data_IF_956698365858
#
_entry.id   IF_956698365858
#
_cell.length_a   1.000
_cell.length_b   1.000
_cell.length_c   1.000
_cell.angle_alpha   90.00
_cell.angle_beta   90.00
_cell.angle_gamma   90.00
#
_symmetry.space_group_name_H-M   'P 1'
#
loop_
_entity.id
_entity.type
_entity.pdbx_description
1 polymer ?
#
# COMPACT_ATOMS: atom_id res chain seq x y z
N UNK A 1 9.31 -23.23 32.47
CA UNK A 1 10.53 -23.60 31.37
C UNK A 1 9.30 -24.74 30.50
N UNK A 2 8.77 -24.50 29.53
CA UNK A 2 7.55 -25.63 29.47
C UNK A 2 7.86 -26.36 28.20
N UNK A 3 7.77 -27.53 28.63
CA UNK A 3 8.59 -28.57 27.34
C UNK A 3 7.75 -28.46 26.10
N UNK A 4 8.66 -27.65 25.26
CA UNK A 4 8.19 -27.31 23.51
C UNK A 4 8.61 -29.28 22.81
N UNK A 5 7.52 -29.40 22.78
CA UNK A 5 6.89 -30.83 22.56
C UNK A 5 8.03 -30.93 21.22
N UNK A 6 8.63 -32.46 21.69
CA UNK A 6 9.48 -32.77 20.06
C UNK A 6 9.32 -33.06 18.99
N UNK A 7 7.87 -33.27 18.96
CA UNK A 7 6.88 -33.46 17.77
C UNK A 7 6.96 -32.22 16.84
N UNK A 8 6.67 -31.23 17.38
CA UNK A 8 6.83 -29.93 16.81
C UNK A 8 8.01 -29.51 16.27
N UNK A 9 9.19 -29.55 16.92
CA UNK A 9 10.22 -29.51 16.09
C UNK A 9 10.90 -30.17 15.17
N UNK A 10 10.10 -31.69 15.08
CA UNK A 10 10.93 -32.49 14.01
C UNK A 10 9.55 -31.97 12.49
N UNK A 11 8.61 -31.74 13.15
CA UNK A 11 7.61 -30.70 11.67
C UNK A 11 8.06 -29.97 11.27
N UNK A 12 8.68 -28.69 11.97
CA UNK A 12 9.68 -27.28 11.15
C UNK A 12 10.34 -28.05 10.84
N UNK A 13 11.21 -28.54 11.16
CA UNK A 13 12.63 -29.38 10.39
C UNK A 13 12.50 -30.06 8.90
N UNK A 14 11.19 -30.68 8.85
CA UNK A 14 10.69 -30.92 7.45
C UNK A 14 10.16 -30.54 5.97
N UNK A 15 9.60 -28.96 6.24
CA UNK A 15 8.91 -28.13 5.57
C UNK A 15 10.03 -28.33 3.93
N UNK A 16 9.71 -28.82 2.39
CA UNK A 16 10.25 -29.06 1.83
C UNK A 16 10.29 -27.97 0.60
N UNK A 17 11.00 -27.44 0.71
CA UNK A 17 10.79 -26.00 -0.47
C UNK A 17 10.29 -26.27 -1.57
N UNK A 18 9.36 -25.98 -2.05
CA UNK A 18 8.68 -26.32 -3.18
C UNK A 18 8.80 -24.94 -4.28
N UNK A 19 8.36 -24.85 -5.51
CA UNK A 19 8.88 -24.10 -6.35
C UNK A 19 7.49 -22.73 -6.19
N UNK A 20 8.56 -21.07 -6.38
CA UNK A 20 7.62 -20.39 -5.81
C UNK A 20 6.47 -20.46 -6.47
N UNK A 21 5.49 -19.56 -6.34
CA UNK A 21 4.09 -19.26 -7.14
C UNK A 21 4.57 -18.10 -8.52
N UNK A 22 4.68 -19.10 -9.60
CA UNK A 22 4.75 -18.52 -10.73
C UNK A 22 3.76 -17.34 -10.78
N UNK A 23 3.04 -17.03 -10.58
CA UNK A 23 1.66 -16.53 -10.87
C UNK A 23 1.93 -15.28 -10.47
N UNK A 24 1.98 -14.93 -9.10
CA UNK A 24 2.33 -13.92 -8.36
C UNK A 24 3.78 -13.33 -9.21
N UNK A 25 4.46 -14.50 -9.88
CA UNK A 25 6.16 -13.56 -10.30
C UNK A 25 5.28 -13.26 -12.07
N UNK A 26 4.89 -13.42 -12.74
CA UNK A 26 4.26 -13.10 -13.50
C UNK A 26 3.16 -11.54 -13.53
N UNK A 27 2.23 -11.91 -12.41
CA UNK A 27 1.37 -10.34 -12.19
C UNK A 27 2.60 -9.79 -12.23
N UNK A 28 3.88 -9.44 -11.19
CA UNK A 28 4.53 -8.27 -10.63
C UNK A 28 5.38 -8.30 -12.20
N UNK A 29 6.11 -8.75 -12.57
CA UNK A 29 6.74 -8.69 -13.94
C UNK A 29 5.50 -7.84 -15.05
N UNK A 30 4.37 -7.99 -15.51
CA UNK A 30 3.62 -7.70 -16.24
C UNK A 30 3.44 -6.19 -15.70
N UNK A 31 2.74 -6.45 -14.85
CA UNK A 31 2.47 -5.37 -13.98
C UNK A 31 3.39 -3.63 -13.62
N UNK A 32 5.14 -4.41 -13.98
CA UNK A 32 6.03 -3.63 -13.93
C UNK A 32 6.36 -3.08 -15.01
N UNK A 33 6.20 -4.26 -16.38
CA UNK A 33 6.38 -3.57 -17.54
C UNK A 33 5.31 -2.75 -17.92
N UNK A 34 4.22 -3.08 -18.05
CA UNK A 34 3.01 -2.37 -18.28
C UNK A 34 2.95 -0.77 -17.40
N UNK A 35 3.16 -0.30 -16.25
CA UNK A 35 3.77 0.67 -15.38
C UNK A 35 4.96 1.37 -15.70
N UNK A 36 6.11 0.95 -16.80
CA UNK A 36 7.04 1.53 -17.16
C UNK A 36 6.30 2.25 -18.76
N UNK A 37 6.04 1.23 -19.08
CA UNK A 37 5.39 1.91 -20.52
C UNK A 37 4.34 2.96 -20.47
N UNK A 38 3.34 2.68 -19.47
CA UNK A 38 2.50 4.20 -18.96
C UNK A 38 2.77 5.53 -17.99
N UNK A 39 3.79 5.25 -17.87
CA UNK A 39 5.00 6.17 -17.06
C UNK A 39 5.55 6.94 -18.14
N UNK A 40 6.70 6.36 -18.98
CA UNK A 40 6.74 6.54 -19.97
C UNK A 40 5.93 7.32 -21.25
N UNK A 41 4.64 7.02 -21.30
CA UNK A 41 3.73 7.50 -22.18
C UNK A 41 3.18 9.17 -21.17
N UNK A 42 3.10 8.83 -20.02
CA UNK A 42 2.01 9.89 -19.43
C UNK A 42 3.75 11.28 -18.95
N UNK A 43 4.52 10.72 -18.99
CA UNK A 43 5.68 11.49 -18.91
C UNK A 43 6.38 12.32 -19.81
N UNK A 44 6.39 11.55 -21.38
CA UNK A 44 7.13 12.33 -22.08
C UNK A 44 7.09 13.79 -22.37
N UNK A 45 6.01 14.34 -22.23
CA UNK A 45 5.76 16.03 -22.87
C UNK A 45 6.75 16.72 -21.61
N UNK A 46 6.52 16.14 -20.02
CA UNK A 46 7.48 17.13 -19.15
C UNK A 46 8.78 16.68 -19.23
N UNK A 47 9.44 15.27 -19.72
CA UNK A 47 10.62 14.91 -19.51
C UNK A 47 10.82 15.70 -21.01
N UNK A 48 10.46 15.57 -21.80
CA UNK A 48 10.59 16.76 -22.85
C UNK A 48 11.27 18.26 -22.42
N UNK A 49 9.95 18.88 -22.08
CA UNK A 49 10.12 20.51 -21.31
C UNK A 49 11.11 20.63 -20.34
N UNK A 50 11.00 19.60 -19.61
CA UNK A 50 12.23 20.18 -18.22
C UNK A 50 13.84 19.41 -18.62
N UNK A 51 13.85 18.25 -19.23
CA UNK A 51 14.97 17.68 -19.16
C UNK A 51 15.16 17.54 -20.73
N UNK A 52 15.11 17.90 -21.85
CA UNK A 52 15.30 17.82 -23.00
C UNK A 52 15.17 16.22 -23.14
N UNK A 53 14.75 15.64 -22.63
CA UNK A 53 14.69 14.28 -23.22
C UNK A 53 13.58 13.53 -22.29
N UNK A 54 12.88 13.02 -23.52
CA UNK A 54 11.95 12.36 -23.99
C UNK A 54 12.02 10.77 -22.48
N UNK A 55 13.21 10.21 -22.35
CA UNK A 55 13.18 8.61 -21.75
C UNK A 55 13.35 9.27 -20.16
N UNK A 56 13.71 10.52 -19.90
CA UNK A 56 14.34 10.86 -18.60
C UNK A 56 13.27 10.10 -17.58
N UNK A 57 12.33 10.29 -17.51
CA UNK A 57 11.43 9.14 -16.02
C UNK A 57 11.27 7.65 -16.22
N UNK A 58 11.22 7.29 -17.61
CA UNK A 58 11.37 6.13 -17.99
C UNK A 58 13.11 5.36 -17.53
N UNK A 59 13.77 5.97 -17.76
CA UNK A 59 15.91 5.46 -17.15
C UNK A 59 15.63 5.39 -15.88
N UNK A 60 14.83 6.38 -14.71
CA UNK A 60 14.61 6.63 -13.79
C UNK A 60 13.73 5.35 -13.12
N UNK A 61 12.90 5.13 -13.52
CA UNK A 61 11.81 3.71 -13.10
C UNK A 61 12.44 2.67 -13.34
N UNK A 62 13.23 2.62 -14.49
CA UNK A 62 13.98 1.38 -14.47
C UNK A 62 15.26 1.15 -13.89
N UNK A 63 16.01 2.62 -13.66
CA UNK A 63 17.16 2.58 -12.16
C UNK A 63 16.19 2.10 -10.60
N UNK A 64 15.51 2.29 -10.44
CA UNK A 64 14.34 2.32 -9.58
C UNK A 64 13.98 0.41 -9.48
N UNK A 65 13.33 0.19 -10.27
CA UNK A 65 13.30 -1.36 -10.31
C UNK A 65 14.23 -1.92 -10.00
N UNK A 66 15.47 -1.31 -10.90
CA UNK A 66 17.10 -2.54 -10.32
C UNK A 66 17.20 -2.22 -9.14
N UNK A 67 17.26 -0.93 -8.72
CA UNK A 67 17.53 -1.31 -6.78
C UNK A 67 16.76 -1.76 -6.09
N UNK A 68 15.39 -1.79 -6.53
CA UNK A 68 14.08 -2.32 -5.71
C UNK A 68 14.56 -4.12 -5.98
N UNK A 69 15.13 -4.66 -7.08
CA UNK A 69 15.16 -5.97 -7.09
C UNK A 69 16.38 -6.79 -5.96
N UNK A 70 17.53 -5.80 -5.27
CA UNK A 70 18.61 -5.80 -4.81
C UNK A 70 17.94 -6.69 -3.49
N UNK A 71 17.17 -5.63 -2.85
CA UNK A 71 16.41 -6.05 -1.62
C UNK A 71 15.63 -7.07 -2.05
N UNK A 72 14.31 -7.35 -2.86
CA UNK A 72 13.62 -8.38 -2.96
C UNK A 72 14.75 -9.88 -3.29
N UNK A 73 15.79 -9.92 -3.67
CA UNK A 73 16.67 -10.94 -4.25
C UNK A 73 16.90 -11.53 -2.89
N UNK A 74 17.34 -10.47 -2.14
CA UNK A 74 17.82 -11.11 -0.49
C UNK A 74 16.42 -11.13 0.20
N UNK A 75 15.48 -10.67 0.10
CA UNK A 75 13.97 -11.39 1.08
C UNK A 75 14.03 -12.69 0.23
N UNK A 76 13.66 -12.79 -0.79
CA UNK A 76 13.15 -13.92 -1.50
C UNK A 76 14.38 -15.06 -1.20
N UNK A 77 15.37 -15.47 -1.07
CA UNK A 77 16.54 -16.52 -0.67
C UNK A 77 16.65 -16.80 0.35
N UNK A 78 16.43 -15.46 1.24
CA UNK A 78 16.40 -15.66 3.26
C UNK A 78 14.87 -15.96 3.60
N UNK A 79 15.26 -17.33 4.48
CA UNK A 79 14.30 -17.68 4.84
C UNK A 79 12.73 -16.63 5.41
N UNK A 80 11.68 -16.52 5.97
CA UNK A 80 11.26 -15.06 6.22
C UNK A 80 10.94 -15.30 7.68
N UNK A 81 10.78 -16.51 8.26
CA UNK A 81 11.15 -16.65 9.60
C UNK A 81 12.16 -15.43 10.30
N UNK A 82 13.15 -16.20 9.56
CA UNK A 82 14.48 -15.61 10.26
C UNK A 82 14.37 -13.70 10.10
N UNK A 83 13.87 -13.68 8.70
CA UNK A 83 13.95 -12.18 8.43
C UNK A 83 12.63 -11.58 9.56
N UNK A 84 11.96 -11.92 10.15
CA UNK A 84 10.92 -11.79 11.08
C UNK A 84 11.58 -11.89 12.37
N UNK A 85 12.68 -12.10 12.84
CA UNK A 85 13.08 -11.68 13.81
C UNK A 85 13.29 -10.18 13.84
N UNK A 86 13.53 -9.91 12.75
CA UNK A 86 14.36 -8.36 12.47
C UNK A 86 13.33 -7.39 12.25
N UNK A 87 12.21 -7.67 12.57
CA UNK A 87 10.80 -6.83 12.81
C UNK A 87 10.56 -6.09 13.43
N UNK A 88 11.41 -6.41 14.78
CA UNK A 88 11.06 -5.20 15.91
C UNK A 88 12.07 -4.37 15.97
N UNK A 89 13.76 -4.40 15.28
CA UNK A 89 14.74 -3.60 14.77
C UNK A 89 14.20 -2.67 13.70
N UNK A 90 13.45 -3.71 12.38
CA UNK A 90 13.21 -2.82 11.33
C UNK A 90 12.15 -1.69 12.07
N UNK A 91 11.12 -1.68 12.25
CA UNK A 91 10.31 -1.05 13.16
C UNK A 91 11.02 0.27 13.60
N UNK A 92 11.41 -0.62 14.57
CA UNK A 92 12.41 1.15 15.54
C UNK A 92 13.17 1.51 14.30
N UNK A 93 14.28 1.38 13.75
CA UNK A 93 14.78 2.11 12.40
C UNK A 93 13.97 2.81 11.84
N UNK A 94 12.58 2.04 11.27
CA UNK A 94 11.42 2.86 10.85
C UNK A 94 11.24 4.15 11.42
N UNK A 95 10.73 4.22 12.75
CA UNK A 95 10.23 5.34 13.77
C UNK A 95 11.08 6.24 13.39
N UNK A 96 12.34 5.91 13.83
CA UNK A 96 13.72 7.07 13.88
C UNK A 96 13.81 7.57 12.28
N UNK A 97 13.24 6.77 11.09
CA UNK A 97 13.30 7.50 9.91
C UNK A 97 12.10 8.58 9.78
N UNK A 98 11.18 8.19 10.21
CA UNK A 98 9.81 8.86 10.11
C UNK A 98 9.70 10.33 11.33
N UNK A 99 10.40 10.37 12.53
CA UNK A 99 10.91 11.02 13.44
C UNK A 99 12.32 12.34 12.36
N UNK A 100 13.05 11.37 11.84
CA UNK A 100 14.22 12.13 11.06
C UNK A 100 13.59 13.13 9.77
N UNK A 101 12.24 12.64 9.43
CA UNK A 101 11.58 13.06 8.10
C UNK A 101 11.14 14.44 8.70
N UNK A 102 10.33 14.50 9.68
CA UNK A 102 9.64 15.82 10.40
C UNK A 102 10.81 16.89 11.00
N UNK A 103 12.11 16.57 10.57
CA UNK A 103 13.03 17.32 11.44
C UNK A 103 14.17 17.61 10.48
N UNK A 104 14.02 17.02 9.62
CA UNK A 104 15.10 16.94 8.32
C UNK A 104 14.77 17.07 7.04
N UNK A 105 13.14 16.86 7.00
CA UNK A 105 12.63 16.41 5.65
C UNK A 105 12.63 17.49 4.43
N UNK A 106 12.41 17.30 3.34
CA UNK A 106 12.58 18.50 2.58
C UNK A 106 11.18 18.70 2.24
N UNK A 107 10.50 20.00 1.98
CA UNK A 107 8.93 20.19 1.96
C UNK A 107 8.95 20.34 0.51
N UNK A 108 8.08 19.74 0.20
CA UNK A 108 7.26 19.34 -1.37
C UNK A 108 5.88 19.70 -1.75
N UNK A 109 5.46 20.54 -2.05
CA UNK A 109 3.87 21.03 -1.99
C UNK A 109 3.40 20.93 -0.48
N UNK A 110 3.91 22.08 0.00
CA UNK A 110 3.40 21.87 1.66
C UNK A 110 3.25 20.35 2.93
N UNK A 111 3.96 19.87 2.15
CA UNK A 111 4.43 18.54 3.20
C UNK A 111 5.80 18.20 3.21
N UNK A 112 6.41 18.04 4.40
CA UNK A 112 7.69 17.26 4.79
C UNK A 112 7.74 15.57 4.56
N UNK A 113 7.66 15.19 3.24
CA UNK A 113 7.51 13.62 3.71
C UNK A 113 8.70 12.48 3.20
N UNK A 114 9.74 13.87 2.52
CA UNK A 114 10.69 12.99 1.93
C UNK A 114 12.02 13.63 2.42
N UNK A 115 13.03 12.19 2.84
CA UNK A 115 14.81 12.70 3.14
C UNK A 115 15.70 12.64 1.83
N UNK A 116 15.87 13.51 1.20
CA UNK A 116 17.18 14.21 0.14
C UNK A 116 18.13 13.20 0.82
N UNK A 117 19.00 11.83 0.25
CA UNK A 117 20.04 11.51 0.15
C UNK A 117 21.06 11.46 -1.35
N UNK A 118 21.67 12.79 -1.42
CA UNK A 118 22.18 12.89 -2.18
C UNK A 118 21.14 13.28 -2.95
N UNK A 119 21.24 12.31 -4.47
CA UNK A 119 20.48 12.41 -5.80
C UNK A 119 18.88 11.70 -5.50
N UNK A 120 19.02 10.73 -4.51
CA UNK A 120 17.84 10.19 -4.31
C UNK A 120 17.03 10.71 -2.94
N UNK A 121 15.78 10.83 -3.46
CA UNK A 121 14.66 11.10 -2.09
C UNK A 121 13.69 9.70 -1.78
N UNK A 122 14.02 9.51 -0.49
CA UNK A 122 13.47 8.51 0.35
C UNK A 122 12.62 9.06 1.01
N UNK A 123 11.41 8.16 0.89
CA UNK A 123 9.84 8.26 1.70
C UNK A 123 9.67 7.16 2.86
N UNK A 124 9.80 7.36 4.33
CA UNK A 124 10.16 6.77 5.41
C UNK A 124 8.46 5.94 5.52
N UNK A 125 7.87 6.53 5.21
CA UNK A 125 6.02 6.04 5.40
C UNK A 125 6.01 5.03 4.59
N UNK A 126 6.94 5.15 3.18
CA UNK A 126 6.77 3.63 2.41
C UNK A 126 7.20 2.60 2.95
N UNK A 127 8.62 2.53 3.92
CA UNK A 127 8.85 1.62 4.47
C UNK A 127 8.09 1.29 5.79
N UNK A 128 7.46 1.90 6.40
CA UNK A 128 6.76 1.76 7.45
C UNK A 128 5.65 1.16 7.25
N UNK A 129 4.77 0.77 6.38
CA UNK A 129 4.09 -0.04 5.79
C UNK A 129 4.56 -2.09 5.77
N UNK A 130 5.16 -2.34 5.48
CA UNK A 130 6.39 -3.38 5.29
C UNK A 130 6.74 -3.53 6.65
N UNK A 131 7.30 -2.71 7.49
CA UNK A 131 7.98 -2.70 9.04
C UNK A 131 6.78 -3.12 10.25
N UNK A 132 5.87 -2.54 10.07
CA UNK A 132 4.99 -2.57 10.78
C UNK A 132 3.91 -4.17 10.69
N UNK A 133 3.55 -4.57 9.54
CA UNK A 133 3.22 -5.37 8.82
C UNK A 133 3.85 -7.15 9.22
N UNK A 134 5.07 -6.46 9.12
CA UNK A 134 6.34 -7.82 9.68
C UNK A 134 6.12 -7.88 10.90
N UNK A 135 6.28 -6.55 11.65
CA UNK A 135 6.00 -6.72 13.39
C UNK A 135 4.65 -6.84 13.83
N UNK A 136 3.79 -6.60 13.63
CA UNK A 136 2.10 -7.43 13.73
C UNK A 136 2.24 -8.63 13.28
N UNK A 137 2.75 -8.99 12.33
CA UNK A 137 2.75 -10.42 12.11
C UNK A 137 3.31 -11.53 12.73
N UNK A 138 4.65 -10.84 13.56
CA UNK A 138 5.20 -11.85 14.61
C UNK A 138 4.72 -11.63 15.78
N UNK A 139 3.78 -10.25 15.70
CA UNK A 139 3.73 -10.34 17.35
C UNK A 139 1.74 -11.01 17.74
N UNK A 140 1.17 -10.99 16.67
CA UNK A 140 -0.27 -11.23 16.54
C UNK A 140 -0.23 -12.82 16.45
N UNK A 141 0.95 -13.20 15.62
CA UNK A 141 1.05 -14.79 15.70
C UNK A 141 1.16 -15.01 17.21
N UNK A 142 1.86 -14.65 18.25
CA UNK A 142 2.07 -15.18 19.29
C UNK A 142 0.80 -15.36 20.73
N UNK A 143 0.11 -14.56 20.18
CA UNK A 143 -1.46 -14.21 20.72
C UNK A 143 -2.51 -15.66 20.53
N UNK A 144 -3.22 -16.28 21.82
CA UNK A 144 -4.63 -17.12 21.42
C UNK A 144 -5.88 -16.11 21.67
N UNK A 145 -6.55 -16.50 20.48
CA UNK A 145 -7.69 -15.39 20.56
C UNK A 145 -9.05 -16.02 20.82
N UNK A 146 -8.70 -17.61 20.93
CA UNK A 146 -9.93 -17.77 21.10
C UNK A 146 -10.86 -18.24 22.43
N UNK A 147 -11.70 -17.24 22.45
CA UNK A 147 -12.34 -17.14 23.58
C UNK A 147 -14.02 -16.96 22.88
N UNK A 148 -14.66 -17.93 24.14
CA UNK A 148 -16.03 -18.26 24.57
C UNK A 148 -16.87 -17.24 24.30
N UNK A 149 -16.56 -16.20 25.03
CA UNK A 149 -17.57 -14.87 25.07
C UNK A 149 -16.79 -13.61 25.59
N UNK A 150 -17.68 -12.75 25.19
CA UNK A 150 -16.85 -10.86 25.83
C UNK A 150 -15.65 -11.25 27.01
N UNK A 151 -16.81 -11.32 28.09
CA UNK A 151 -16.73 -11.53 29.55
C UNK A 151 -14.78 -12.21 29.80
N UNK A 152 -15.04 -13.40 29.12
CA UNK A 152 -13.82 -14.56 29.06
C UNK A 152 -12.64 -13.66 28.43
N UNK A 153 -13.35 -13.24 27.01
CA UNK A 153 -11.81 -12.39 26.39
C UNK A 153 -11.49 -11.10 27.24
N UNK A 154 -12.04 -10.62 27.55
CA UNK A 154 -11.65 -9.22 28.69
C UNK A 154 -10.96 -9.76 29.96
N UNK A 155 -11.02 -10.87 30.50
CA UNK A 155 -10.54 -11.22 31.81
C UNK A 155 -9.55 -12.03 31.17
N UNK A 156 -9.25 -12.97 29.97
CA UNK A 156 -7.93 -13.10 29.58
C UNK A 156 -7.00 -11.88 28.73
N UNK A 157 -7.14 -10.96 28.96
CA UNK A 157 -6.20 -9.53 28.71
C UNK A 157 -7.02 -9.16 26.96
N UNK A 158 -7.48 -9.73 26.58
CA UNK A 158 -7.88 -8.89 25.10
C UNK A 158 -7.77 -7.47 25.35
N UNK A 159 -8.27 -6.58 26.42
CA UNK A 159 -7.98 -4.98 26.82
C UNK A 159 -6.78 -4.45 26.50
N UNK A 160 -5.69 -5.49 27.23
CA UNK A 160 -4.39 -5.26 27.06
C UNK A 160 -3.83 -5.09 25.76
N UNK A 161 -4.36 -6.58 24.91
CA UNK A 161 -4.11 -6.75 24.15
C UNK A 161 -4.46 -5.52 22.58
N UNK A 162 -5.80 -5.15 22.80
CA UNK A 162 -6.36 -3.90 22.35
C UNK A 162 -5.62 -2.49 22.36
N UNK A 163 -5.34 -2.16 23.40
CA UNK A 163 -4.31 -0.93 23.92
C UNK A 163 -2.68 -1.33 23.16
N UNK A 164 -2.12 -2.18 23.52
CA UNK A 164 -1.30 -2.51 23.02
C UNK A 164 -1.00 -2.53 21.35
N UNK A 165 -2.02 -3.05 20.55
CA UNK A 165 -2.25 -2.50 19.24
C UNK A 165 -2.37 -1.18 18.67
N UNK A 166 -2.91 -0.54 19.84
CA UNK A 166 -3.70 0.77 19.38
C UNK A 166 -2.43 1.64 19.77
N UNK A 167 -1.41 1.36 20.60
CA UNK A 167 -0.43 2.08 20.98
C UNK A 167 0.76 2.04 20.08
N UNK A 168 0.84 0.71 19.14
CA UNK A 168 2.10 0.38 18.24
C UNK A 168 1.44 0.96 16.90
N UNK A 169 0.01 0.98 16.59
CA UNK A 169 -0.05 1.46 15.80
C UNK A 169 -0.18 3.12 15.26
N UNK A 170 -1.03 3.52 16.62
CA UNK A 170 -1.01 4.98 16.93
C UNK A 170 0.26 5.69 16.83
N UNK A 171 1.60 4.98 17.55
CA UNK A 171 2.63 5.56 17.22
C UNK A 171 2.60 5.95 15.78
N UNK A 172 3.07 4.97 14.78
CA UNK A 172 3.29 4.95 13.62
C UNK A 172 1.97 6.23 12.87
N UNK A 173 1.20 5.49 13.00
CA UNK A 173 -0.09 6.27 12.52
C UNK A 173 0.37 7.57 12.44
N UNK A 174 0.51 8.01 13.96
CA UNK A 174 0.44 9.82 14.31
C UNK A 174 1.64 10.29 14.00
N UNK A 175 2.75 9.53 13.59
CA UNK A 175 4.03 10.43 12.95
C UNK A 175 4.00 10.65 11.01
N UNK A 176 3.22 9.70 10.79
CA UNK A 176 2.92 9.50 8.86
C UNK A 176 1.78 10.82 9.20
N UNK A 177 0.75 11.36 10.31
CA UNK A 177 -0.51 11.99 9.77
C UNK A 177 0.36 13.46 10.67
N UNK A 178 1.74 13.46 10.98
CA UNK A 178 2.33 14.71 11.32
C UNK A 178 2.94 15.22 9.42
N UNK A 179 3.33 14.31 8.98
CA UNK A 179 3.65 14.03 7.67
C UNK A 179 2.91 14.78 6.67
N UNK A 180 1.94 15.28 7.25
CA UNK A 180 0.64 15.10 6.36
C UNK A 180 0.23 14.47 5.09
N UNK A 181 0.31 13.26 5.19
CA UNK A 181 -0.24 11.80 5.03
C UNK A 181 -1.11 11.23 5.37
N UNK A 182 -2.68 11.47 4.69
CA UNK A 182 -3.44 11.10 5.33
C UNK A 182 -3.84 9.42 4.20
N UNK A 183 -3.18 9.35 3.43
CA UNK A 183 -3.02 8.43 2.33
C UNK A 183 -3.00 7.44 2.96
N UNK A 184 -1.21 7.26 3.36
CA UNK A 184 -1.01 6.43 4.15
C UNK A 184 -1.25 5.83 4.74
N UNK A 185 -1.73 7.32 6.10
CA UNK A 185 -1.93 6.42 7.61
C UNK A 185 -3.64 5.72 7.40
N UNK A 186 -4.01 6.30 6.44
CA UNK A 186 -5.27 5.24 6.15
C UNK A 186 -5.10 3.99 5.62
N UNK A 187 -4.20 3.75 4.44
CA UNK A 187 -3.72 2.09 4.39
C UNK A 187 -3.23 1.18 5.30
N UNK A 188 -1.96 1.78 6.02
CA UNK A 188 -1.73 1.77 7.59
C UNK A 188 -2.74 1.17 8.58
N UNK A 189 -3.87 2.09 9.01
CA UNK A 189 -4.61 1.64 9.53
C UNK A 189 -5.79 0.27 9.52
N UNK A 190 -5.91 0.82 7.97
CA UNK A 190 -6.78 -0.82 7.17
C UNK A 190 -6.45 -1.54 7.78
N UNK A 191 -5.07 -1.67 6.58
CA UNK A 191 -4.41 -3.12 7.16
C UNK A 191 -4.18 -3.86 7.89
N UNK A 192 -3.48 -2.89 8.98
CA UNK A 192 -3.16 -3.39 10.34
C UNK A 192 -4.63 -4.05 10.99
N UNK A 193 -5.49 -3.39 10.96
CA UNK A 193 -7.17 -3.48 11.66
C UNK A 193 -7.81 -4.96 10.63
N UNK A 194 -7.19 -5.12 9.56
CA UNK A 194 -7.51 -6.15 8.92
C UNK A 194 -6.63 -7.56 9.33
N UNK A 195 -5.31 -7.25 9.65
CA UNK A 195 -4.88 -8.40 9.50
C UNK A 195 -5.04 -8.88 11.64
N UNK A 196 -5.28 -7.81 12.88
CA UNK A 196 -5.69 -7.90 13.82
C UNK A 196 -6.82 -8.83 13.75
N UNK A 197 -7.93 -8.71 12.88
CA UNK A 197 -9.25 -9.61 12.53
C UNK A 197 -8.44 -10.89 11.98
N UNK A 198 -7.78 -11.12 11.30
CA UNK A 198 -7.53 -12.52 10.56
C UNK A 198 -6.84 -13.61 11.94
N UNK A 199 -6.38 -12.21 12.71
CA UNK A 199 -5.04 -13.40 14.11
C UNK A 199 -6.50 -13.40 14.86
N UNK A 200 -7.07 -12.94 14.94
CA UNK A 200 -8.33 -14.02 16.10
C UNK A 200 -9.41 -14.20 15.26
N UNK A 201 -10.08 -15.68 15.46
CA UNK A 201 -11.16 -16.79 15.09
C UNK A 201 -12.45 -16.26 16.05
N UNK A 202 -12.20 -15.88 17.08
CA UNK A 202 -13.85 -15.70 17.92
C UNK A 202 -14.24 -14.81 17.61
N UNK A 203 -16.09 -15.06 18.05
CA UNK A 203 -16.87 -14.00 18.01
C UNK A 203 -16.59 -12.55 19.05
N UNK A 204 -16.45 -13.05 20.29
CA UNK A 204 -15.79 -11.90 21.26
C UNK A 204 -14.24 -11.06 20.75
N UNK A 205 -13.87 -11.63 20.00
CA UNK A 205 -12.26 -10.87 19.46
C UNK A 205 -12.81 -9.96 18.81
N UNK A 206 -13.49 -10.23 17.42
CA UNK A 206 -14.58 -9.63 16.51
C UNK A 206 -14.96 -8.77 16.54
N UNK A 207 -16.20 -8.67 17.71
CA UNK A 207 -17.23 -7.43 18.52
C UNK A 207 -15.59 -6.59 19.26
N UNK A 208 -15.23 -6.85 20.35
CA UNK A 208 -13.94 -6.09 21.04
C UNK A 208 -13.54 -5.39 19.94
N UNK A 209 -12.95 -5.85 18.74
CA UNK A 209 -11.97 -5.24 17.69
C UNK A 209 -12.96 -3.88 16.77
N UNK A 210 -14.25 -3.99 16.82
CA UNK A 210 -14.94 -3.03 16.42
C UNK A 210 -14.90 -1.28 17.18
N UNK A 211 -14.62 -1.56 18.73
CA UNK A 211 -14.20 -0.62 19.08
C UNK A 211 -13.04 0.16 19.07
N UNK A 212 -11.95 -0.55 18.52
CA UNK A 212 -10.25 0.17 17.63
C UNK A 212 -11.21 0.76 16.35
N UNK A 213 -11.99 -0.16 15.83
CA UNK A 213 -12.16 0.82 13.93
C UNK A 213 -13.10 2.20 14.44
N UNK A 214 -13.95 2.04 15.12
CA UNK A 214 -14.72 3.32 15.75
C UNK A 214 -13.62 4.41 16.40
N UNK A 215 -12.48 3.75 16.86
CA UNK A 215 -11.54 4.70 17.64
C UNK A 215 -10.71 5.25 16.56
N UNK A 216 -9.81 4.53 15.35
CA UNK A 216 -9.64 4.95 14.47
C UNK A 216 -10.65 5.88 13.02
N UNK A 217 -11.69 5.20 13.05
CA UNK A 217 -12.49 6.50 12.38
C UNK A 217 -12.73 7.53 12.80
N UNK A 218 -13.10 7.85 14.06
CA UNK A 218 -12.90 9.34 15.02
C UNK A 218 -11.68 10.08 14.83
N UNK A 219 -10.99 9.25 14.79
CA UNK A 219 -9.31 10.27 14.77
C UNK A 219 -9.00 10.09 13.40
N UNK A 220 -9.70 9.67 12.26
CA UNK A 220 -9.21 9.83 10.93
C UNK A 220 -10.33 11.33 10.32
N UNK A 221 -11.86 11.10 11.18
CA UNK A 221 -12.30 12.73 10.90
C UNK A 221 -11.50 13.66 11.11
N UNK A 222 -11.09 13.69 12.79
CA UNK A 222 -10.44 14.98 13.57
C UNK A 222 -9.33 15.15 12.64
N UNK A 223 -8.61 14.08 11.78
CA UNK A 223 -7.27 14.26 11.00
C UNK A 223 -7.78 15.13 9.66
N UNK A 224 -9.20 14.51 9.30
CA UNK A 224 -9.24 15.44 7.71
C UNK A 224 -9.66 16.71 8.15
N UNK A 225 -10.49 17.10 9.59
CA UNK A 225 -11.37 18.08 9.70
C UNK A 225 -9.88 19.50 9.97
N UNK A 226 -8.97 19.46 10.44
CA UNK A 226 -7.93 19.87 11.23
C UNK A 226 -7.09 20.28 10.60
N UNK A 227 -6.40 19.64 9.20
CA UNK A 227 -6.30 20.58 7.84
C UNK A 227 -6.73 21.11 6.80
N UNK A 228 -6.90 22.26 6.75
CA UNK A 228 -7.74 23.11 5.65
C UNK A 228 -7.61 22.45 3.65
N UNK A 229 -6.33 22.21 3.84
CA UNK A 229 -6.09 21.53 2.80
C UNK A 229 -6.90 19.91 2.25
N UNK A 230 -7.13 19.59 3.28
CA UNK A 230 -7.61 17.76 3.20
C UNK A 230 -9.09 18.21 3.71
N UNK A 231 -9.82 19.11 4.01
CA UNK A 231 -11.31 19.81 4.29
C UNK A 231 -11.50 20.36 2.89
N UNK A 232 -10.72 20.60 2.20
CA UNK A 232 -10.99 21.45 0.97
C UNK A 232 -11.48 20.16 -0.35
N UNK A 233 -10.71 19.00 -0.22
CA UNK A 233 -10.31 17.81 -0.63
C UNK A 233 -11.80 16.91 -0.34
N UNK A 234 -12.37 16.95 0.72
CA UNK A 234 -13.66 16.41 0.90
C UNK A 234 -14.68 17.29 0.80
N UNK A 235 -14.31 18.51 0.64
CA UNK A 235 -15.72 19.24 0.15
C UNK A 235 -15.49 19.32 -1.66
N UNK A 236 -14.58 19.37 -1.89
CA UNK A 236 -14.63 19.06 -3.59
C UNK A 236 -15.28 18.06 -3.72
N UNK A 237 -15.16 16.67 -2.77
CA UNK A 237 -15.90 15.64 -3.03
C UNK A 237 -17.19 15.17 -2.95
N UNK A 238 -17.49 15.58 -1.61
CA UNK A 238 -19.45 15.76 -1.44
C UNK A 238 -20.00 16.95 -2.29
N UNK A 239 -19.31 18.03 -3.12
CA UNK A 239 -20.12 18.74 -3.71
C UNK A 239 -20.08 17.77 -5.31
N UNK A 240 -19.30 17.10 -5.87
CA UNK A 240 -19.14 15.41 -6.87
C UNK A 240 -20.33 14.82 -6.42
N UNK A 241 -20.13 14.84 -5.48
CA UNK A 241 -21.21 13.37 -5.03
C UNK A 241 -22.92 13.67 -4.85
N UNK A 242 -22.37 14.72 -4.07
CA UNK A 242 -24.44 15.10 -4.13
C UNK A 242 -25.19 16.24 -5.48
N UNK A 243 -24.37 17.39 -5.61
CA UNK A 243 -24.49 18.23 -6.96
C UNK A 243 -24.34 17.72 -8.46
N UNK A 244 -23.12 16.40 -8.43
CA UNK A 244 -22.69 15.97 -9.77
C UNK A 244 -21.57 16.94 -10.17
N UNK A 245 -21.40 18.29 -9.53
CA UNK A 245 -20.31 19.61 -9.74
C UNK A 245 -18.73 19.86 -8.96
N UNK A 246 -17.90 19.52 -9.62
CA UNK A 246 -16.55 19.99 -8.70
C UNK A 246 -16.75 21.52 -8.44
N UNK A 247 -16.52 21.40 -7.03
CA UNK A 247 -16.38 22.50 -6.42
C UNK A 247 -15.15 23.37 -6.60
N UNK A 248 -15.17 24.28 -6.91
CA UNK A 248 -13.80 25.21 -7.05
C UNK A 248 -12.82 24.93 -8.74
N UNK A 249 -13.02 24.55 -9.66
CA UNK A 249 -12.90 23.85 -11.06
C UNK A 249 -11.64 24.48 -11.44
N UNK A 250 -11.61 25.37 -10.94
CA UNK A 250 -10.32 26.32 -11.26
C UNK A 250 -9.06 26.65 -10.15
N UNK A 251 -9.61 26.27 -9.02
CA UNK A 251 -8.31 25.91 -7.66
C UNK A 251 -8.68 24.38 -7.35
N UNK A 252 -8.65 24.33 -6.38
CA UNK A 252 -8.77 23.14 -5.41
C UNK A 252 -9.45 22.04 -5.96
N UNK A 253 -10.09 21.77 -6.75
CA UNK A 253 -11.20 21.42 -7.38
C UNK A 253 -10.63 20.89 -8.77
N UNK A 254 -9.68 21.52 -9.59
CA UNK A 254 -9.05 21.30 -10.29
C UNK A 254 -8.64 19.90 -11.34
N UNK A 255 -7.58 19.76 -10.19
CA UNK A 255 -7.04 17.87 -10.59
C UNK A 255 -8.19 17.29 -10.51
N UNK A 256 -9.27 17.33 -10.22
CA UNK A 256 -10.50 16.14 -9.73
C UNK A 256 -11.27 16.46 -11.31
N UNK A 257 -11.46 17.45 -11.46
CA UNK A 257 -12.05 18.51 -12.99
C UNK A 257 -11.39 17.63 -13.94
N UNK A 258 -10.14 17.43 -14.46
CA UNK A 258 -9.02 17.13 -14.98
C UNK A 258 -9.29 15.86 -15.46
N UNK A 259 -9.01 15.09 -14.14
CA UNK A 259 -9.48 13.79 -14.39
C UNK A 259 -10.63 13.39 -14.90
N UNK A 260 -11.64 13.77 -14.33
CA UNK A 260 -13.08 13.66 -14.66
C UNK A 260 -13.60 13.78 -15.93
N UNK A 261 -12.65 14.48 -16.78
CA UNK A 261 -12.67 14.93 -18.30
C UNK A 261 -11.93 13.88 -18.71
N UNK A 262 -10.76 14.12 -18.72
CA UNK A 262 -10.03 12.84 -19.22
C UNK A 262 -10.83 11.14 -19.60
N UNK A 263 -10.92 10.74 -18.23
CA UNK A 263 -11.94 9.62 -18.01
C UNK A 263 -13.18 9.88 -19.08
N UNK A 264 -13.55 10.50 -18.71
CA UNK A 264 -15.38 10.21 -19.60
C UNK A 264 -14.72 11.08 -21.10
N UNK A 265 -13.66 11.42 -21.96
CA UNK A 265 -13.28 11.55 -23.18
C UNK A 265 -13.21 9.98 -23.48
N UNK A 266 -12.29 9.35 -22.49
CA UNK A 266 -12.11 7.60 -22.96
C UNK A 266 -13.26 6.91 -23.19
N UNK A 267 -14.51 6.97 -23.04
CA UNK A 267 -15.34 5.80 -23.43
C UNK A 267 -14.95 4.66 -22.96
N UNK A 268 -15.54 3.93 -23.59
CA UNK A 268 -15.53 2.22 -23.91
C UNK A 268 -14.09 1.38 -24.11
N UNK A 269 -13.80 2.36 -25.03
CA UNK A 269 -12.67 1.81 -26.01
C UNK A 269 -11.10 2.78 -25.82
N UNK A 270 -11.55 3.85 -25.44
CA UNK A 270 -10.19 5.21 -24.90
C UNK A 270 -10.06 5.20 -26.35
N UNK A 271 -9.01 6.84 -26.30
CA UNK A 271 -8.84 7.41 -27.21
C UNK A 271 -7.67 6.51 -28.07
N UNK A 272 -7.00 5.56 -27.70
CA UNK A 272 -5.67 4.80 -28.08
C UNK A 272 -4.63 5.10 -27.39
N UNK A 273 -3.88 4.54 -27.33
CA UNK A 273 -2.18 4.75 -26.68
C UNK A 273 -1.80 5.77 -27.31
N UNK A 274 -0.78 6.67 -26.08
CA UNK A 274 -0.39 8.16 -26.61
C UNK A 274 -0.97 9.31 -27.03
N UNK A 275 -2.15 8.82 -26.72
CA UNK A 275 -3.67 10.15 -26.77
C UNK A 275 -4.58 11.24 -26.49
N UNK A 276 -3.83 10.55 -25.01
CA UNK A 276 -3.93 11.36 -23.86
C UNK A 276 -4.13 12.75 -23.84
N UNK A 277 -5.64 13.67 -23.48
CA UNK A 277 -4.50 15.03 -23.64
C UNK A 277 -4.18 15.45 -21.97
N UNK A 278 -4.68 14.52 -21.07
CA UNK A 278 -4.00 15.29 -19.73
C UNK A 278 -2.62 14.97 -19.23
N UNK A 279 -1.60 14.71 -20.19
CA UNK A 279 -0.45 14.37 -20.64
C UNK A 279 0.47 15.63 -20.90
N UNK A 280 -0.54 16.64 -21.70
CA UNK A 280 0.33 17.85 -21.95
C UNK A 280 -0.02 18.90 -20.85
N UNK A 281 0.04 18.36 -19.68
CA UNK A 281 0.05 19.42 -18.63
C UNK A 281 -1.37 20.46 -18.20
N UNK A 282 -2.21 19.56 -18.74
CA UNK A 282 -3.69 20.00 -17.89
C UNK A 282 -3.86 19.35 -16.53
N UNK A 283 -3.10 17.82 -16.37
CA UNK A 283 -3.08 17.98 -14.85
C UNK A 283 -2.07 18.47 -14.71
N UNK A 284 -2.31 18.74 -13.07
CA UNK A 284 -1.52 19.75 -12.06
C UNK A 284 -0.32 18.95 -12.09
N UNK A 285 0.57 19.45 -12.29
CA UNK A 285 2.33 19.34 -12.37
C UNK A 285 2.27 17.68 -12.03
N UNK A 286 3.72 17.31 -12.08
CA UNK A 286 3.85 15.39 -12.60
C UNK A 286 2.56 14.83 -11.68
N UNK A 287 1.05 14.78 -11.58
CA UNK A 287 0.50 14.15 -11.37
C UNK A 287 -0.26 13.04 -12.44
N UNK A 288 0.20 13.21 -13.54
CA UNK A 288 -0.13 12.45 -14.61
C UNK A 288 0.56 10.71 -14.48
N UNK A 289 1.97 11.32 -14.27
CA UNK A 289 2.93 9.68 -14.38
C UNK A 289 2.95 9.62 -12.88
N UNK A 290 2.46 10.22 -12.01
CA UNK A 290 2.16 9.71 -10.52
C UNK A 290 0.90 8.62 -9.75
N UNK A 291 0.01 9.77 -9.27
CA UNK A 291 -1.04 9.46 -8.18
C UNK A 291 -2.10 9.47 -9.28
N UNK A 292 -2.41 10.14 -10.60
CA UNK A 292 -3.41 10.29 -11.52
C UNK A 292 -3.22 9.31 -12.87
N UNK A 293 -2.06 8.19 -12.61
CA UNK A 293 -1.79 8.11 -13.75
C UNK A 293 -2.88 6.70 -14.49
N UNK A 294 -3.76 6.13 -13.38
CA UNK A 294 -4.90 5.82 -13.92
C UNK A 294 -5.65 6.61 -15.03
N UNK A 295 -6.19 7.83 -14.19
CA UNK A 295 -7.26 8.58 -15.35
C UNK A 295 -6.18 8.14 -16.92
N UNK A 296 -5.26 8.68 -16.66
CA UNK A 296 -4.29 8.45 -18.00
C UNK A 296 -4.74 7.39 -18.42
N UNK A 297 -4.88 6.36 -18.28
CA UNK A 297 -4.85 5.00 -18.88
C UNK A 297 -6.14 4.54 -18.86
N UNK A 298 -7.33 4.89 -18.28
CA UNK A 298 -8.64 5.20 -18.92
C UNK A 298 -9.24 6.38 -19.79
N UNK A 299 -8.47 7.27 -20.19
CA UNK A 299 -8.39 8.28 -21.23
C UNK A 299 -7.82 7.62 -22.38
N UNK A 300 -6.50 6.88 -22.35
CA UNK A 300 -6.30 5.90 -23.65
C UNK A 300 -6.75 4.57 -23.90
N UNK A 301 -7.06 3.61 -22.82
CA UNK A 301 -7.53 2.20 -22.89
C UNK A 301 -8.92 2.23 -22.89
N UNK A 302 -9.57 3.16 -22.19
CA UNK A 302 -10.85 3.31 -21.97
C UNK A 302 -11.34 2.01 -20.77
N UNK A 303 -12.72 2.48 -20.59
CA UNK A 303 -13.25 1.76 -19.26
C UNK A 303 -12.75 -0.04 -19.31
N UNK A 304 -12.60 -0.23 -20.71
CA UNK A 304 -11.79 -1.65 -20.96
C UNK A 304 -10.09 -1.92 -20.16
N UNK A 305 -9.74 -1.50 -20.38
CA UNK A 305 -8.42 -1.06 -20.42
C UNK A 305 -8.58 -1.10 -18.21
N UNK A 306 -9.13 -0.08 -17.82
CA UNK A 306 -9.12 -0.09 -16.48
C UNK A 306 -10.14 -1.10 -15.53
N UNK A 307 -10.91 -1.63 -16.43
CA UNK A 307 -11.36 -2.94 -16.00
C UNK A 307 -10.52 -3.89 -15.56
N UNK A 308 -9.51 -4.32 -16.77
CA UNK A 308 -8.38 -5.64 -16.77
C UNK A 308 -7.65 -5.12 -16.27
N UNK A 309 -7.30 -3.90 -15.47
CA UNK A 309 -6.61 -3.41 -14.36
C UNK A 309 -6.67 -3.59 -12.72
N UNK A 310 -8.68 -3.36 -12.93
CA UNK A 310 -9.13 -3.84 -11.36
C UNK A 310 -9.05 -5.02 -11.78
N UNK A 311 -9.53 -5.99 -12.54
CA UNK A 311 -9.58 -7.45 -12.53
C UNK A 311 -8.03 -7.82 -12.13
N UNK A 312 -7.11 -7.65 -12.43
CA UNK A 312 -6.17 -7.86 -12.47
C UNK A 312 -5.55 -7.90 -10.71
N UNK A 313 -6.01 -6.95 -10.53
CA UNK A 313 -5.61 -6.35 -8.69
C UNK A 313 -6.58 -7.57 -7.93
N UNK A 314 -7.88 -8.03 -7.92
CA UNK A 314 -8.78 -8.89 -7.42
C UNK A 314 -8.14 -10.34 -7.82
N UNK A 315 -7.41 -10.74 -8.71
CA UNK A 315 -6.97 -11.76 -8.84
C UNK A 315 -5.69 -12.02 -8.38
N UNK A 316 -5.40 -10.78 -7.94
CA UNK A 316 -3.65 -10.84 -7.20
C UNK A 316 -4.16 -11.27 -5.76
N UNK A 317 -5.45 -10.20 -5.34
CA UNK A 317 -5.63 -10.85 -4.12
C UNK A 317 -6.22 -12.43 -3.47
N UNK A 318 -7.09 -12.86 -4.53
CA UNK A 318 -7.33 -14.09 -4.19
C UNK A 318 -5.99 -14.87 -4.40
N UNK A 319 -4.68 -14.75 -5.27
CA UNK A 319 -3.84 -15.48 -5.43
C UNK A 319 -2.85 -15.38 -4.10
N UNK A 320 -2.90 -13.75 -3.44
CA UNK A 320 -1.86 -14.00 -2.20
C UNK A 320 -2.77 -14.33 -0.63
N UNK A 321 -4.20 -14.26 -1.21
CA UNK A 321 -5.14 -14.67 -0.12
C UNK A 321 -4.51 -16.70 0.11
N UNK A 322 -4.93 -16.90 -0.88
CA UNK A 322 -4.50 -18.83 -1.14
C UNK A 322 -3.06 -18.87 -0.78
N UNK A 323 -2.36 -17.90 -0.74
CA UNK A 323 -0.40 -18.43 -0.11
C UNK A 323 -0.78 -18.01 1.16
N UNK A 324 -1.80 -16.89 1.77
CA UNK A 324 -1.76 -16.77 3.09
C UNK A 324 -2.41 -18.08 3.91
N UNK A 325 -3.55 -18.48 3.90
CA UNK A 325 -4.11 -19.46 4.29
C UNK A 325 -3.25 -20.81 4.07
N UNK A 326 -2.41 -21.24 2.97
CA UNK A 326 -2.02 -22.38 2.60
C UNK A 326 -0.61 -22.40 3.46
N UNK A 327 -0.43 -20.66 4.36
CA UNK A 327 1.16 -21.07 4.87
C UNK A 327 1.26 -21.91 6.08
N UNK A 328 3.01 -22.28 5.97
CA UNK A 328 2.92 -23.45 6.95
C UNK A 328 2.89 -22.90 8.67
N UNK A 329 2.55 -21.91 9.18
CA UNK A 329 2.26 -21.40 10.22
C UNK A 329 1.83 -20.13 10.23
N UNK A 330 1.23 -19.42 11.56
CA UNK A 330 0.86 -18.38 11.98
C UNK A 330 1.38 -16.98 11.08
N UNK A 331 2.55 -17.28 11.35
CA UNK A 331 3.37 -16.43 11.42
C UNK A 331 3.70 -15.84 9.55
N UNK A 332 3.66 -16.52 8.91
CA UNK A 332 3.60 -16.55 7.60
C UNK A 332 2.34 -16.08 7.02
N UNK A 333 0.96 -17.18 7.72
CA UNK A 333 -0.36 -16.43 7.24
C UNK A 333 -0.92 -15.27 7.21
N UNK A 334 -0.26 -15.05 8.69
CA UNK A 334 -0.69 -13.12 8.57
C UNK A 334 0.22 -12.29 8.20
N UNK A 335 1.73 -12.53 7.99
CA UNK A 335 2.50 -11.89 6.95
C UNK A 335 2.42 -11.96 5.89
N UNK A 336 1.75 -12.85 4.80
CA UNK A 336 1.18 -13.03 3.51
C UNK A 336 -0.08 -12.43 3.07
N UNK A 337 -1.11 -11.89 4.23
CA UNK A 337 -2.48 -11.45 4.42
C UNK A 337 -1.90 -10.36 4.12
N UNK A 338 -1.14 -9.60 4.82
CA UNK A 338 -1.03 -8.18 5.56
C UNK A 338 -0.41 -7.28 4.11
N UNK A 339 0.54 -8.13 3.30
CA UNK A 339 1.37 -7.57 2.43
C UNK A 339 0.44 -7.71 1.31
N UNK A 340 -0.46 -8.81 1.16
CA UNK A 340 -1.28 -8.84 0.12
C UNK A 340 -2.44 -7.93 -0.02
N UNK A 341 -3.23 -7.65 1.44
CA UNK A 341 -4.19 -6.88 1.44
C UNK A 341 -3.40 -5.18 1.44
N UNK A 342 -2.56 -4.51 2.30
CA UNK A 342 -1.62 -4.12 1.68
C UNK A 342 -1.89 -3.42 0.34
N UNK A 343 -1.11 -4.04 -0.98
CA UNK A 343 -0.85 -3.73 -1.79
C UNK A 343 -2.15 -3.88 -2.62
N UNK A 344 -3.40 -4.40 -2.25
CA UNK A 344 -4.55 -4.02 -3.14
C UNK A 344 -5.23 -3.34 -2.51
N UNK A 345 -5.31 -2.51 -1.45
CA UNK A 345 -6.17 -1.69 -0.57
C UNK A 345 -5.05 -0.60 -1.16
N UNK A 346 -4.20 -0.37 -1.33
CA UNK A 346 -2.98 1.04 -1.94
C UNK A 346 -3.88 1.03 -3.51
N UNK A 347 -4.03 0.02 -4.55
CA UNK A 347 -4.03 0.10 -5.74
C UNK A 347 -5.34 0.44 -5.94
N UNK A 348 -6.54 -0.14 -5.14
CA UNK A 348 -7.81 0.20 -5.18
C UNK A 348 -8.32 1.26 -4.88
N UNK A 349 -7.44 2.09 -3.74
CA UNK A 349 -7.55 3.41 -2.92
C UNK A 349 -7.43 4.20 -4.18
N UNK A 350 -6.28 4.53 -4.78
CA UNK A 350 -5.70 4.74 -6.18
C UNK A 350 -6.97 4.88 -6.65
N UNK A 351 -7.19 3.86 -7.19
CA UNK A 351 -7.94 4.09 -8.49
C UNK A 351 -9.38 4.10 -8.75
N UNK A 352 -9.65 4.51 -7.03
CA UNK A 352 -10.83 4.90 -6.60
C UNK A 352 -11.04 6.34 -6.73
N UNK A 353 -10.16 6.58 -5.79
CA UNK A 353 -9.54 8.25 -6.35
C UNK A 353 -9.74 8.89 -7.60
N UNK A 354 -8.78 8.34 -8.39
CA UNK A 354 -9.27 9.10 -9.68
C UNK A 354 -10.45 8.86 -10.26
N UNK A 355 -10.99 7.48 -10.16
CA UNK A 355 -13.01 8.04 -10.57
C UNK A 355 -13.69 8.55 -9.80
N UNK A 356 -13.59 8.94 -8.51
CA UNK A 356 -14.02 10.23 -7.86
C UNK A 356 -15.20 9.00 -6.58
N UNK A 357 -14.88 8.26 -6.54
CA UNK A 357 -15.41 6.95 -5.24
C UNK A 357 -14.75 7.45 -4.01
N UNK A 358 -13.86 8.13 -3.68
CA UNK A 358 -13.36 8.45 -2.44
C UNK A 358 -12.52 9.77 -2.83
N UNK A 359 -12.29 10.79 -1.70
CA UNK A 359 -11.27 12.18 -2.22
C UNK A 359 -10.09 11.65 -2.85
N UNK A 360 -9.26 12.70 -3.30
CA UNK A 360 -8.24 12.38 -4.02
C UNK A 360 -7.10 12.46 -2.52
N UNK A 361 -6.63 11.32 -3.00
CA UNK A 361 -5.47 10.76 -1.55
C UNK A 361 -4.15 11.35 -1.70
N UNK A 362 -3.77 10.98 -3.22
CA UNK A 362 -2.09 11.15 -3.29
C UNK A 362 -1.33 9.74 -3.39
N UNK A 363 -2.02 8.72 -2.99
CA UNK A 363 -1.47 7.90 -2.73
C UNK A 363 -1.29 6.96 -4.17
N UNK A 364 0.26 6.40 -3.84
CA UNK A 364 0.68 5.88 -5.26
C UNK A 364 0.43 4.18 -5.72
N UNK A 365 -0.08 4.27 -6.79
CA UNK A 365 -0.68 2.95 -7.34
C UNK A 365 0.50 1.80 -7.50
N UNK A 366 0.79 0.96 -6.71
CA UNK A 366 1.63 -0.18 -6.95
C UNK A 366 2.06 -0.73 -8.48
N UNK A 367 3.67 -0.36 -8.33
CA UNK A 367 3.83 -0.32 -10.07
C UNK A 367 3.16 0.64 -11.02
N UNK A 368 2.13 1.13 -11.01
CA UNK A 368 1.23 2.42 -11.90
C UNK A 368 1.17 3.59 -11.21
N UNK A 369 2.73 3.80 -10.81
CA UNK A 369 2.79 4.96 -9.94
C UNK A 369 4.54 5.27 -10.06
N UNK A 370 4.83 6.50 -10.82
CA UNK A 370 6.31 7.09 -11.18
C UNK A 370 6.49 7.28 -9.45
N UNK A 371 8.25 6.52 -8.72
CA UNK A 371 8.24 6.42 -7.29
C UNK A 371 9.46 5.47 -7.41
N UNK A 372 10.66 5.76 -6.35
CA UNK A 372 11.19 4.94 -5.94
C UNK A 372 11.21 4.36 -5.20
N UNK A 373 10.67 5.22 -4.08
CA UNK A 373 10.86 3.96 -2.52
C UNK A 373 9.11 3.39 -2.68
N UNK A 374 8.02 3.79 -3.10
CA UNK A 374 6.94 3.00 -3.61
C UNK A 374 7.41 1.65 -4.43
N UNK A 375 7.78 1.67 -5.49
CA UNK A 375 8.67 1.00 -6.46
C UNK A 375 9.54 -0.39 -5.49
N UNK A 376 10.58 0.00 -4.81
CA UNK A 376 11.37 -0.78 -3.91
C UNK A 376 10.54 -1.43 -2.80
N UNK A 377 9.65 -1.21 -2.39
CA UNK A 377 8.96 -1.33 -1.04
C UNK A 377 7.92 -2.59 -1.88
N UNK A 378 7.09 -2.21 -2.76
CA UNK A 378 6.57 -2.58 -3.56
C UNK A 378 7.51 -4.40 -4.02
N UNK A 379 8.52 -4.25 -4.86
CA UNK A 379 9.10 -5.05 -4.77
C UNK A 379 9.27 -6.39 -3.64
N UNK A 380 9.63 -5.46 -2.87
CA UNK A 380 9.97 -6.35 -1.31
C UNK A 380 8.91 -6.77 -0.75
N UNK A 381 7.50 -6.48 -0.92
CA UNK A 381 6.77 -7.10 -0.48
C UNK A 381 5.90 -8.59 -1.17
N UNK A 382 6.58 -7.83 -2.61
CA UNK A 382 6.40 -9.39 -3.46
C UNK A 382 7.56 -10.70 -3.35
N UNK A 383 8.81 -10.16 -3.22
CA UNK A 383 9.64 -11.31 -2.65
C UNK A 383 9.12 -11.87 -1.54
N UNK A 384 8.19 -11.20 -0.68
CA UNK A 384 7.90 -11.85 1.14
C UNK A 384 6.65 -12.91 0.62
N UNK A 385 5.92 -12.47 -0.27
CA UNK A 385 4.81 -13.80 -1.12
C UNK A 385 5.56 -14.83 -1.73
N UNK A 386 6.51 -14.32 -2.58
CA UNK A 386 7.36 -15.39 -3.17
C UNK A 386 7.76 -16.36 -2.03
N UNK A 387 8.60 -15.75 -1.27
CA UNK A 387 9.47 -16.39 -0.45
C UNK A 387 8.26 -17.53 0.40
N UNK A 388 7.32 -16.51 1.06
CA UNK A 388 6.51 -17.71 1.67
C UNK A 388 5.71 -18.60 0.87
N UNK A 389 5.28 -18.64 0.01
CA UNK A 389 4.79 -19.50 -1.87
C UNK A 389 5.48 -20.74 -1.38
N UNK A 390 6.91 -20.65 -1.09
CA UNK A 390 7.90 -21.91 -1.35
C UNK A 390 7.61 -22.73 0.17
N UNK A 391 7.09 -22.56 0.73
CA UNK A 391 6.54 -23.39 2.25
C UNK A 391 4.90 -23.81 2.15
N UNK A 392 4.62 -23.12 1.31
CA UNK A 392 3.27 -23.70 1.38
C UNK A 392 2.86 -24.89 1.55
N UNK A 393 1.54 -26.10 2.59
CA UNK A 393 1.37 -27.11 2.63
C UNK A 393 0.88 -27.88 1.68
N UNK A 394 -0.28 -26.92 -0.01
CA UNK A 394 -0.46 -27.58 -0.76
C UNK A 394 0.51 -26.92 -1.90
N UNK A 395 1.65 -27.82 -2.40
CA UNK A 395 2.43 -27.25 -3.27
C UNK A 395 1.93 -27.54 -4.96
N UNK A 396 0.59 -27.17 -4.90
CA UNK A 396 0.19 -27.59 -6.68
C UNK A 396 -0.92 -26.41 -6.80
#
# INVERSE_FOLDING_TARGET
MSRENKSDRKKRSSLTKHKPDKTILYFAILMAIFGAIMIFDASVYRATAEWGDQFYFLRQQIIWLIIGLVPAFLIYFWDYRKFLKLSLPLLIVTIGLLLAVLLLGKEVNGATRWIAIGPIDIQPAEFAKVALIMYLSSWLAKKNYDYKNLKEAFNNGLWNELLSFVAILGIVAFLIILEPDLGTTIIICATSYIMFLIAGGSKAHTIGSLSVLALLFLLGVAAAILEPYRLQRVKTYFSLLFTGEVSDPRGAGYQMQQILIGIGSGGILGKGFGQSRQRFGYLVENTAFTDSLFAVILEELGLLGGTVIILSWVFFLWRGLKIAINAPDKQGQLLAAGITIWLVLQALMNMAANVGLIPLTGIPNPFLTYGGSSTIVTLAGIAILLNISKYTTNGK
#
